data_IF_963050026676
#
_entry.id   IF_963050026676
#
_cell.length_a   1.000
_cell.length_b   1.000
_cell.length_c   1.000
_cell.angle_alpha   90.00
_cell.angle_beta   90.00
_cell.angle_gamma   90.00
#
_symmetry.space_group_name_H-M   'P 1'
#
loop_
_entity.id
_entity.type
_entity.pdbx_description
1 polymer ?
#
# COMPACT_ATOMS: atom_id res chain seq x y z
N UNK A 1 -34.85 -31.05 -74.44
CA UNK A 1 -35.37 -30.25 -72.93
C UNK A 1 -34.11 -29.98 -71.85
N UNK A 2 -34.07 -28.78 -72.45
CA UNK A 2 -32.30 -28.38 -71.65
C UNK A 2 -32.37 -28.15 -70.28
N UNK A 3 -31.21 -28.37 -69.55
CA UNK A 3 -31.00 -28.08 -68.58
C UNK A 3 -29.84 -26.87 -68.31
N UNK A 4 -30.31 -25.76 -67.85
CA UNK A 4 -29.32 -24.28 -68.13
C UNK A 4 -28.59 -24.33 -66.81
N UNK A 5 -27.27 -23.67 -66.66
CA UNK A 5 -26.53 -23.67 -65.78
C UNK A 5 -26.36 -22.62 -64.58
N UNK A 6 -26.21 -22.11 -63.35
CA UNK A 6 -25.84 -20.91 -62.84
C UNK A 6 -25.22 -19.75 -63.12
N UNK A 7 -25.65 -18.63 -63.24
CA UNK A 7 -24.82 -17.51 -63.58
C UNK A 7 -23.92 -17.01 -62.05
N UNK A 8 -22.87 -16.30 -62.71
CA UNK A 8 -21.52 -15.51 -61.95
C UNK A 8 -22.01 -14.52 -61.78
N UNK A 9 -21.40 -13.72 -60.18
CA UNK A 9 -21.97 -12.50 -59.86
C UNK A 9 -20.56 -11.43 -60.71
N UNK A 10 -21.22 -10.37 -61.23
CA UNK A 10 -20.41 -9.17 -61.52
C UNK A 10 -18.92 -8.56 -61.08
N UNK A 11 -17.89 -8.28 -61.66
CA UNK A 11 -16.32 -7.51 -60.81
C UNK A 11 -17.11 -6.03 -60.38
N UNK A 12 -15.87 -6.25 -59.44
CA UNK A 12 -15.84 -4.36 -59.07
C UNK A 12 -15.09 -3.25 -59.60
N UNK A 13 -15.99 -2.23 -59.57
CA UNK A 13 -15.34 -1.15 -60.45
C UNK A 13 -13.80 -0.44 -59.89
N UNK A 14 -13.55 0.07 -60.63
CA UNK A 14 -11.65 0.69 -60.25
C UNK A 14 -11.71 1.85 -59.76
N UNK A 15 -10.43 1.61 -58.98
CA UNK A 15 -9.49 2.84 -58.24
C UNK A 15 -8.92 4.27 -58.99
N UNK A 16 -9.73 5.88 -58.70
CA UNK A 16 -9.29 6.72 -59.01
C UNK A 16 -8.26 7.82 -58.21
N UNK A 17 -7.22 7.80 -57.94
CA UNK A 17 -6.63 8.65 -57.83
C UNK A 17 -6.68 9.84 -58.00
N UNK A 18 -6.58 10.93 -57.09
CA UNK A 18 -6.02 12.55 -57.28
C UNK A 18 -6.25 13.35 -56.13
N UNK A 19 -5.12 13.17 -55.30
CA UNK A 19 -4.36 14.09 -54.53
C UNK A 19 -5.48 15.44 -54.64
N UNK A 20 -5.35 16.22 -53.23
CA UNK A 20 -5.68 17.40 -52.59
C UNK A 20 -6.91 18.69 -52.37
N UNK A 21 -7.74 18.41 -51.42
CA UNK A 21 -7.96 19.76 -50.69
C UNK A 21 -8.46 19.78 -49.63
N UNK A 22 -7.96 21.19 -48.64
CA UNK A 22 -7.92 21.24 -47.32
C UNK A 22 -9.42 21.47 -46.59
N UNK A 23 -9.86 20.47 -45.92
CA UNK A 23 -11.20 21.12 -45.03
C UNK A 23 -10.54 20.59 -43.82
N UNK A 24 -11.05 21.70 -42.81
CA UNK A 24 -10.32 21.73 -41.32
C UNK A 24 -11.79 20.67 -40.60
N UNK A 25 -11.38 19.62 -39.88
CA UNK A 25 -12.36 19.18 -38.84
C UNK A 25 -12.51 19.87 -37.90
N UNK A 26 -14.05 20.55 -37.24
CA UNK A 26 -14.20 21.11 -36.15
C UNK A 26 -14.41 19.88 -35.30
N UNK A 27 -13.20 19.32 -34.36
CA UNK A 27 -13.50 17.96 -33.09
C UNK A 27 -13.66 19.17 -32.30
N UNK A 28 -14.91 18.74 -32.14
CA UNK A 28 -15.63 19.21 -30.85
C UNK A 28 -15.51 18.50 -29.59
N UNK A 29 -14.30 18.63 -28.77
CA UNK A 29 -13.94 18.06 -28.09
C UNK A 29 -14.86 18.13 -26.62
N UNK A 30 -15.27 17.74 -26.04
CA UNK A 30 -16.04 17.80 -24.85
C UNK A 30 -15.37 18.23 -23.52
N UNK A 31 -16.04 19.39 -23.24
CA UNK A 31 -14.97 19.78 -22.44
C UNK A 31 -14.99 18.74 -21.14
N UNK A 32 -13.82 18.84 -20.31
CA UNK A 32 -13.75 17.94 -19.25
C UNK A 32 -14.84 18.07 -18.01
N UNK A 33 -15.37 17.06 -17.18
CA UNK A 33 -16.18 17.60 -16.27
C UNK A 33 -15.61 18.53 -15.18
N UNK A 34 -16.60 19.39 -14.60
CA UNK A 34 -15.85 19.98 -13.51
C UNK A 34 -15.69 19.31 -12.30
N UNK A 35 -14.20 19.71 -11.42
CA UNK A 35 -14.14 19.24 -10.38
C UNK A 35 -15.18 18.73 -9.43
N UNK A 36 -14.78 18.11 -8.51
CA UNK A 36 -16.04 17.38 -7.45
C UNK A 36 -16.29 19.19 -6.78
N UNK A 37 -17.50 19.12 -6.47
CA UNK A 37 -17.50 20.03 -5.20
C UNK A 37 -17.20 20.13 -4.08
N UNK A 38 -16.31 21.15 -3.75
CA UNK A 38 -15.50 21.27 -2.21
C UNK A 38 -16.58 20.46 -1.24
N UNK A 39 -15.23 19.57 0.17
CA UNK A 39 -16.77 18.93 1.14
C UNK A 39 -17.15 20.04 2.09
N UNK A 40 -18.69 19.90 2.57
CA UNK A 40 -19.15 21.19 2.82
C UNK A 40 -18.18 21.57 3.89
N UNK A 41 -17.97 22.79 4.29
CA UNK A 41 -17.14 23.51 5.24
C UNK A 41 -18.22 24.03 6.58
N UNK A 42 -18.00 22.50 7.26
CA UNK A 42 -17.87 23.00 8.54
C UNK A 42 -17.43 23.98 9.10
N UNK A 43 -18.28 25.14 9.75
CA UNK A 43 -17.87 26.19 10.29
C UNK A 43 -17.48 25.54 11.69
N UNK A 44 -16.30 25.55 12.08
CA UNK A 44 -15.85 25.58 13.27
C UNK A 44 -15.03 26.52 13.86
N UNK A 45 -15.14 27.90 14.17
CA UNK A 45 -14.31 28.78 14.32
C UNK A 45 -12.85 28.69 14.24
N UNK A 46 -11.72 29.67 13.65
CA UNK A 46 -10.66 29.89 14.01
C UNK A 46 -9.42 29.51 15.05
N UNK A 47 -8.31 28.91 14.32
CA UNK A 47 -7.31 29.92 13.78
C UNK A 47 -5.56 29.39 13.98
N UNK A 48 -5.26 29.40 12.84
CA UNK A 48 -3.77 29.26 12.03
C UNK A 48 -3.77 28.03 11.17
N UNK A 49 -2.75 27.94 10.08
CA UNK A 49 -2.41 26.84 9.21
C UNK A 49 -1.64 25.78 9.93
N UNK A 50 -1.85 24.63 10.22
CA UNK A 50 -1.23 23.74 10.97
C UNK A 50 -0.77 22.95 9.93
N UNK A 51 0.60 22.96 9.61
CA UNK A 51 1.50 22.02 8.83
C UNK A 51 0.87 20.81 8.70
N UNK A 52 0.65 20.50 7.16
CA UNK A 52 0.00 19.19 6.35
C UNK A 52 0.78 18.36 6.35
N UNK A 53 1.37 18.07 7.92
CA UNK A 53 2.05 16.87 7.65
C UNK A 53 1.12 15.64 8.66
N UNK A 54 0.75 14.31 7.68
CA UNK A 54 0.13 13.38 8.58
C UNK A 54 1.22 12.50 9.86
N UNK A 55 1.01 12.70 11.10
CA UNK A 55 1.79 12.25 11.96
C UNK A 55 1.53 10.20 11.24
N UNK A 56 2.91 9.63 11.97
CA UNK A 56 2.55 7.98 11.99
C UNK A 56 0.98 8.06 12.44
N UNK A 57 0.40 6.34 12.29
CA UNK A 57 -0.82 6.07 12.44
C UNK A 57 -1.74 6.71 13.69
N UNK A 58 -2.18 7.18 13.86
CA UNK A 58 -2.81 8.16 15.49
C UNK A 58 -2.78 6.37 15.99
N UNK A 59 -2.62 6.69 17.55
CA UNK A 59 -3.31 5.84 18.60
C UNK A 59 -4.98 5.81 18.43
N UNK A 60 -5.33 4.38 18.30
CA UNK A 60 -6.52 4.21 17.71
C UNK A 60 -7.91 5.30 19.14
N UNK A 61 -8.57 5.73 18.66
CA UNK A 61 -8.99 7.18 19.36
C UNK A 61 -10.65 6.28 20.10
N UNK A 62 -11.22 5.38 19.57
CA UNK A 62 -11.96 4.62 20.76
C UNK A 62 -10.79 4.49 21.73
N UNK A 63 -12.09 4.34 23.09
CA UNK A 63 -11.72 3.98 24.80
C UNK A 63 -11.52 2.04 24.37
N UNK A 64 -10.82 1.36 23.70
CA UNK A 64 -10.40 0.43 24.38
C UNK A 64 -8.87 0.44 25.14
N UNK A 65 -9.32 -0.45 25.96
CA UNK A 65 -9.15 -0.52 27.66
C UNK A 65 -7.37 -0.22 27.32
N UNK A 66 -7.03 0.32 28.43
CA UNK A 66 -5.32 0.42 28.69
C UNK A 66 -4.69 -0.96 29.08
N UNK A 67 -5.73 -1.74 29.14
CA UNK A 67 -5.28 -3.71 29.16
C UNK A 67 -5.06 -4.10 27.96
N UNK A 68 -5.47 -3.70 26.72
CA UNK A 68 -5.01 -3.98 25.49
C UNK A 68 -3.32 -3.92 24.89
N UNK A 69 -3.22 -2.48 25.63
CA UNK A 69 -2.06 -1.85 25.31
C UNK A 69 -0.67 -2.11 26.12
N UNK A 70 -1.20 -3.06 27.50
CA UNK A 70 -0.47 -3.23 28.48
C UNK A 70 0.00 -4.80 27.78
N UNK A 71 -0.83 -5.79 27.41
CA UNK A 71 -1.09 -6.85 27.30
C UNK A 71 -0.41 -7.41 25.49
N UNK A 72 -0.43 -6.43 24.64
CA UNK A 72 0.55 -6.35 23.34
C UNK A 72 1.80 -6.08 23.83
N UNK A 73 2.41 -5.15 24.42
CA UNK A 73 3.42 -5.05 25.02
C UNK A 73 4.00 -6.19 25.75
N UNK A 74 3.53 -6.52 26.72
CA UNK A 74 3.80 -7.75 27.63
C UNK A 74 3.78 -8.96 26.65
N UNK A 75 2.82 -8.97 25.42
CA UNK A 75 3.35 -10.19 24.60
C UNK A 75 4.52 -10.32 23.56
N UNK A 76 4.82 -9.18 23.11
CA UNK A 76 6.10 -8.26 23.11
C UNK A 76 7.36 -8.61 24.11
N UNK A 77 6.78 -8.88 24.83
CA UNK A 77 7.96 -8.76 26.15
C UNK A 77 7.94 -10.06 26.77
N UNK A 78 7.27 -10.78 26.48
CA UNK A 78 7.24 -12.18 27.02
C UNK A 78 7.41 -13.09 25.70
N UNK A 79 7.48 -13.23 24.47
CA UNK A 79 8.12 -13.40 23.54
C UNK A 79 9.30 -12.96 23.46
N UNK A 80 9.92 -12.20 24.51
CA UNK A 80 11.51 -11.92 24.40
C UNK A 80 11.90 -12.19 25.95
N UNK A 81 11.10 -12.66 26.84
CA UNK A 81 11.25 -13.26 27.84
C UNK A 81 10.71 -14.76 28.08
N UNK A 82 10.84 -15.55 26.69
CA UNK A 82 10.16 -16.82 26.85
C UNK A 82 11.85 -17.85 26.38
N UNK A 83 13.13 -16.97 26.23
CA UNK A 83 14.10 -17.12 26.11
C UNK A 83 15.11 -16.46 27.07
N UNK A 84 15.55 -16.88 28.52
CA UNK A 84 17.03 -15.75 28.94
C UNK A 84 18.03 -17.14 27.94
N UNK A 85 18.48 -16.15 26.84
CA UNK A 85 19.40 -16.79 26.31
C UNK A 85 19.76 -16.59 24.19
N UNK A 86 18.19 -16.88 24.02
CA UNK A 86 17.82 -17.68 22.69
C UNK A 86 18.29 -15.34 21.98
N UNK A 87 19.40 -15.66 20.86
CA UNK A 87 19.28 -14.40 19.79
C UNK A 87 17.79 -14.36 19.20
N UNK A 88 17.58 -13.43 18.91
CA UNK A 88 16.20 -12.47 18.30
C UNK A 88 16.74 -13.63 16.72
N UNK A 89 15.53 -14.55 16.90
CA UNK A 89 15.22 -15.18 15.59
C UNK A 89 15.33 -14.23 14.25
N UNK A 90 16.29 -14.25 13.43
CA UNK A 90 16.03 -13.35 12.13
C UNK A 90 14.92 -13.70 11.48
N UNK A 91 14.00 -12.60 11.18
CA UNK A 91 13.13 -12.90 10.12
C UNK A 91 12.84 -12.33 9.04
N UNK A 92 12.28 -12.52 7.99
CA UNK A 92 11.65 -12.16 6.87
C UNK A 92 9.75 -11.09 7.13
N UNK A 93 10.18 -9.80 6.98
CA UNK A 93 9.12 -8.96 7.34
C UNK A 93 8.22 -8.75 6.01
N UNK A 94 7.15 -9.24 5.43
CA UNK A 94 6.37 -8.27 4.35
C UNK A 94 6.04 -7.31 4.73
N UNK A 95 6.39 -6.29 3.47
CA UNK A 95 5.22 -4.93 3.82
C UNK A 95 4.10 -4.31 2.44
N UNK A 96 3.55 -3.68 2.82
CA UNK A 96 2.08 -3.77 1.77
C UNK A 96 1.73 -2.40 1.39
N UNK A 97 2.61 -1.37 2.56
CA UNK A 97 2.07 0.13 2.93
C UNK A 97 3.61 1.03 2.56
N UNK A 98 4.02 1.99 3.74
CA UNK A 98 4.62 3.18 3.93
C UNK A 98 6.11 2.22 3.49
N UNK A 99 6.27 1.36 4.27
CA UNK A 99 7.20 0.64 4.20
C UNK A 99 7.83 -0.33 3.62
N UNK A 100 7.08 -0.38 2.33
CA UNK A 100 7.25 -0.52 0.90
C UNK A 100 8.76 -0.01 0.73
N UNK A 101 9.13 1.72 1.14
CA UNK A 101 9.89 2.50 0.20
C UNK A 101 11.10 2.47 1.32
N UNK A 102 12.16 1.91 0.40
CA UNK A 102 13.91 1.64 0.98
C UNK A 102 14.18 2.79 2.09
N UNK A 103 13.71 4.57 1.60
CA UNK A 103 14.24 5.52 2.26
C UNK A 103 13.41 5.60 3.72
N UNK A 104 12.02 5.01 3.59
CA UNK A 104 10.90 5.25 4.87
C UNK A 104 11.81 4.50 5.50
N UNK A 105 11.81 2.65 5.12
CA UNK A 105 12.66 1.67 6.18
C UNK A 105 13.79 2.25 6.71
N UNK A 106 14.61 2.86 6.03
CA UNK A 106 16.24 3.08 6.25
C UNK A 106 15.88 4.58 7.53
N UNK A 107 15.05 5.38 7.10
CA UNK A 107 14.83 6.84 8.04
C UNK A 107 14.40 5.86 9.59
N UNK A 108 13.49 5.12 9.72
CA UNK A 108 12.74 4.45 10.98
C UNK A 108 13.75 3.56 11.93
N UNK A 109 14.06 2.56 11.21
CA UNK A 109 15.69 1.35 11.32
C UNK A 109 16.66 1.98 12.22
N UNK A 110 16.58 3.72 11.48
CA UNK A 110 18.32 4.34 11.30
C UNK A 110 19.45 3.78 10.69
N UNK A 111 18.91 2.93 9.66
CA UNK A 111 20.05 1.89 8.68
C UNK A 111 21.03 2.37 8.21
N UNK A 112 22.56 2.70 8.22
CA UNK A 112 23.84 3.14 7.70
C UNK A 112 23.33 3.37 6.54
N UNK A 113 23.12 2.19 5.61
CA UNK A 113 22.91 2.17 4.28
C UNK A 113 21.33 1.97 3.81
N UNK A 114 21.18 2.23 2.87
CA UNK A 114 19.49 2.11 2.10
C UNK A 114 19.13 0.73 2.00
N UNK A 115 18.49 -0.44 2.42
CA UNK A 115 18.04 -1.30 2.77
C UNK A 115 17.59 -2.02 1.38
N UNK A 116 18.17 -2.62 0.63
CA UNK A 116 17.37 -3.52 -0.31
C UNK A 116 16.49 -4.92 0.26
N UNK A 117 15.35 -4.07 -0.48
CA UNK A 117 13.99 -5.27 -0.20
C UNK A 117 13.97 -5.86 -1.59
N UNK A 118 12.84 -7.09 -1.90
CA UNK A 118 12.74 -7.81 -3.09
C UNK A 118 11.24 -8.24 -3.25
N UNK A 119 10.43 -7.44 -4.21
CA UNK A 119 9.24 -7.80 -4.53
C UNK A 119 8.68 -9.17 -4.29
N UNK A 120 7.56 -9.14 -3.73
CA UNK A 120 7.07 -10.06 -2.96
C UNK A 120 5.48 -10.15 -2.90
N UNK A 121 4.47 -11.75 -2.85
CA UNK A 121 3.34 -11.44 -2.98
C UNK A 121 2.91 -12.04 -1.56
N UNK A 122 2.00 -11.72 -0.84
CA UNK A 122 1.19 -13.19 0.23
C UNK A 122 -0.49 -13.53 -0.33
N UNK A 123 -0.59 -14.23 0.06
CA UNK A 123 -1.94 -15.04 -0.48
C UNK A 123 -2.56 -14.84 1.34
N UNK A 124 -4.28 -15.53 1.21
CA UNK A 124 -5.11 -15.08 2.37
C UNK A 124 -5.22 -13.92 3.15
N UNK A 125 -5.10 -12.67 2.49
CA UNK A 125 -5.43 -11.60 2.61
C UNK A 125 -5.32 -10.30 1.54
N UNK A 126 -6.30 -9.28 2.14
CA UNK A 126 -6.84 -7.87 1.31
C UNK A 126 -6.77 -7.30 2.03
N UNK A 127 -6.22 -5.78 1.45
CA UNK A 127 -5.85 -4.16 1.89
C UNK A 127 -7.48 -3.47 1.85
N UNK A 128 -7.62 -3.35 3.27
CA UNK A 128 -8.65 -2.16 3.34
C UNK A 128 -7.85 -0.77 3.78
N UNK A 129 -8.79 0.38 3.86
CA UNK A 129 -7.81 1.64 4.09
C UNK A 129 -8.24 2.15 5.42
N UNK A 130 -7.71 2.64 6.61
CA UNK A 130 -7.86 3.43 8.03
C UNK A 130 -7.60 5.13 7.20
N UNK A 131 -8.31 5.50 7.06
CA UNK A 131 -7.52 6.69 6.31
C UNK A 131 -6.93 6.37 5.02
N UNK A 132 -5.74 7.03 5.50
CA UNK A 132 -4.54 6.89 4.19
C UNK A 132 -4.19 5.99 4.29
N UNK A 133 -3.89 5.30 5.24
CA UNK A 133 -2.79 3.90 5.90
C UNK A 133 -3.72 2.69 5.57
N UNK A 134 -3.02 1.91 4.44
CA UNK A 134 -3.79 0.42 4.22
C UNK A 134 -3.90 -0.32 5.38
N UNK A 135 -4.34 -1.41 5.48
CA UNK A 135 -4.29 -2.50 6.50
C UNK A 135 -4.25 -3.68 6.13
N UNK A 136 -4.03 -4.82 6.61
CA UNK A 136 -4.51 -6.25 5.88
C UNK A 136 -5.02 -6.97 7.07
N UNK A 137 -6.55 -7.04 6.03
CA UNK A 137 -7.18 -8.24 6.45
C UNK A 137 -7.42 -9.53 5.89
N UNK A 138 -7.96 -10.94 7.07
CA UNK A 138 -7.85 -11.97 6.62
C UNK A 138 -8.96 -11.89 5.32
N UNK A 139 -8.86 -12.84 4.30
CA UNK A 139 -9.50 -13.20 2.94
C UNK A 139 -8.92 -14.37 2.23
N UNK A 140 -10.13 -15.45 2.22
CA UNK A 140 -9.50 -16.58 2.10
C UNK A 140 -8.53 -16.35 -0.08
N UNK A 141 -9.42 -15.63 -0.55
CA UNK A 141 -9.29 -15.75 -1.69
C UNK A 141 -7.92 -13.96 -2.28
N UNK A 142 -7.84 -13.66 -0.89
CA UNK A 142 -7.06 -12.78 -1.31
C UNK A 142 -5.74 -12.67 -1.44
N UNK A 143 -5.06 -11.57 -2.37
CA UNK A 143 -3.66 -11.86 -2.42
C UNK A 143 -3.08 -9.98 -2.43
N UNK A 144 -1.95 -10.04 -1.59
CA UNK A 144 -1.51 -8.55 -1.83
C UNK A 144 -0.11 -8.71 -2.03
N UNK A 145 0.09 -7.89 -2.87
CA UNK A 145 1.46 -7.51 -3.89
C UNK A 145 2.46 -6.18 -2.94
N UNK A 146 3.46 -6.50 -2.71
CA UNK A 146 4.40 -5.95 -1.84
C UNK A 146 5.65 -5.82 -1.77
N UNK A 147 7.13 -5.62 -1.03
CA UNK A 147 8.29 -5.78 -0.13
C UNK A 147 8.32 -7.21 0.32
N UNK A 148 9.43 -7.54 0.76
CA UNK A 148 9.91 -8.49 1.63
C UNK A 148 11.47 -7.62 2.16
N UNK A 149 11.93 -7.87 3.30
CA UNK A 149 13.07 -7.11 3.65
C UNK A 149 13.71 -8.23 4.99
N UNK A 150 14.57 -8.47 4.97
CA UNK A 150 15.07 -9.71 6.43
C UNK A 150 15.59 -8.48 7.39
N UNK A 151 14.69 -9.03 8.46
CA UNK A 151 15.01 -8.28 9.61
C UNK A 151 16.17 -8.91 10.77
N UNK A 152 17.65 -8.52 10.83
CA UNK A 152 18.32 -9.56 11.63
C UNK A 152 18.99 -8.92 12.81
N UNK A 153 18.39 -8.06 13.45
CA UNK A 153 18.27 -7.53 14.94
C UNK A 153 16.77 -7.55 15.40
N UNK A 154 16.58 -7.54 16.78
CA UNK A 154 15.72 -7.37 17.32
C UNK A 154 15.26 -6.07 17.76
N UNK A 155 16.15 -4.79 17.74
CA UNK A 155 16.14 -3.68 17.82
C UNK A 155 15.70 -3.52 16.43
N UNK A 156 15.68 -3.80 15.24
CA UNK A 156 15.05 -2.86 14.20
C UNK A 156 13.46 -3.57 14.23
N UNK A 157 13.14 -4.68 15.13
CA UNK A 157 11.86 -5.38 14.64
C UNK A 157 11.15 -4.51 15.76
N UNK A 158 11.45 -3.91 17.22
CA UNK A 158 11.25 -3.18 18.24
C UNK A 158 10.70 -1.66 17.63
N UNK A 159 11.60 -1.38 16.70
CA UNK A 159 11.71 0.26 16.20
C UNK A 159 10.40 0.25 15.23
N UNK A 160 10.11 -0.68 14.39
CA UNK A 160 9.28 -1.10 13.18
C UNK A 160 7.74 -1.15 13.58
N UNK A 161 7.89 -2.35 15.12
CA UNK A 161 6.34 -2.17 15.77
C UNK A 161 6.10 -0.82 16.38
N UNK A 162 7.27 0.09 16.99
CA UNK A 162 7.13 1.17 17.75
C UNK A 162 6.16 2.25 16.48
N UNK A 163 7.16 2.48 15.20
CA UNK A 163 6.30 3.13 13.90
C UNK A 163 4.73 2.31 13.43
N UNK A 164 4.61 1.48 13.68
CA UNK A 164 3.29 1.21 13.18
C UNK A 164 2.04 1.04 14.07
N UNK A 165 2.80 1.20 15.89
CA UNK A 165 1.68 1.99 16.66
C UNK A 165 1.12 0.15 17.27
N UNK A 166 -0.09 0.56 17.72
CA UNK A 166 -0.59 -0.70 18.38
C UNK A 166 -2.14 -0.47 17.14
N UNK A 167 -2.43 0.37 16.35
CA UNK A 167 -2.96 0.09 15.14
C UNK A 167 -3.08 -1.15 14.67
N UNK A 168 -1.61 -1.80 14.37
CA UNK A 168 -1.22 -3.11 13.92
C UNK A 168 -0.73 -4.09 14.86
N UNK A 169 -1.27 -5.25 14.49
CA UNK A 169 -0.29 -6.40 14.86
C UNK A 169 0.40 -7.04 14.15
N UNK A 170 1.77 -7.94 14.25
CA UNK A 170 2.09 -9.08 13.29
C UNK A 170 1.55 -10.23 13.46
N UNK A 171 1.63 -10.70 12.49
CA UNK A 171 1.45 -12.10 11.95
C UNK A 171 2.02 -12.89 10.96
N UNK A 172 1.92 -14.05 11.36
CA UNK A 172 2.45 -15.23 10.21
C UNK A 172 2.44 -15.00 9.25
N UNK A 173 3.14 -15.24 7.99
CA UNK A 173 2.80 -15.47 6.43
C UNK A 173 3.65 -16.02 5.53
N UNK A 174 3.51 -16.80 4.71
CA UNK A 174 3.90 -17.27 3.26
C UNK A 174 4.47 -16.41 2.54
N UNK A 175 5.30 -16.01 2.05
CA UNK A 175 5.90 -15.25 0.62
C UNK A 175 5.99 -15.60 -0.16
N UNK A 176 5.52 -15.22 -1.05
CA UNK A 176 5.81 -15.81 -2.65
C UNK A 176 7.12 -14.58 -3.41
N UNK A 177 8.05 -14.59 -3.42
CA UNK A 177 9.04 -13.74 -4.51
C UNK A 177 8.60 -13.83 -5.83
N UNK A 178 8.80 -12.52 -6.33
CA UNK A 178 8.52 -12.33 -7.73
C UNK A 178 9.35 -13.50 -9.05
N UNK A 179 10.29 -14.29 -8.34
CA UNK A 179 11.01 -15.39 -8.94
C UNK A 179 10.55 -16.55 -8.05
N UNK A 180 9.19 -16.65 -7.95
CA UNK A 180 8.24 -18.27 -7.39
C UNK A 180 9.12 -18.79 -6.22
N UNK A 181 10.09 -18.09 -5.71
CA UNK A 181 10.99 -18.34 -4.26
C UNK A 181 9.87 -18.06 -3.05
N UNK A 182 9.54 -18.96 -2.42
CA UNK A 182 8.18 -19.32 -1.03
C UNK A 182 9.44 -19.21 -0.13
N UNK A 183 9.10 -18.26 0.57
CA UNK A 183 10.06 -17.78 2.26
C UNK A 183 8.76 -17.93 3.18
N UNK A 184 8.85 -19.04 3.98
CA UNK A 184 7.88 -19.21 5.04
C UNK A 184 8.38 -18.77 6.34
N UNK A 185 7.10 -18.98 7.29
CA UNK A 185 7.41 -18.21 8.25
C UNK A 185 7.72 -16.86 8.58
N UNK A 186 7.27 -16.10 7.75
CA UNK A 186 7.95 -14.73 7.04
C UNK A 186 6.84 -14.15 8.14
N UNK A 187 6.81 -12.76 8.93
CA UNK A 187 6.16 -11.49 9.22
C UNK A 187 5.60 -10.64 8.55
N UNK A 188 4.31 -10.20 9.03
CA UNK A 188 3.68 -9.07 8.20
C UNK A 188 2.94 -8.31 9.07
N UNK A 189 2.58 -7.30 9.10
CA UNK A 189 1.38 -6.18 10.29
C UNK A 189 0.11 -6.40 9.65
N UNK A 190 -0.63 -6.58 10.56
CA UNK A 190 -2.05 -6.33 10.15
C UNK A 190 -3.35 -5.79 10.76
N UNK A 191 -3.79 -5.67 10.52
CA UNK A 191 -5.44 -4.57 11.30
C UNK A 191 -5.33 -5.32 13.32
N UNK A 192 -5.14 -4.40 13.98
CA UNK A 192 -5.14 -4.69 15.37
C UNK A 192 -6.63 -5.01 15.61
N UNK A 193 -7.64 -3.93 15.25
CA UNK A 193 -9.03 -4.24 15.74
C UNK A 193 -9.67 -5.42 14.78
N UNK A 194 -11.02 -4.90 14.91
CA UNK A 194 -12.32 -5.72 14.11
C UNK A 194 -12.30 -5.69 12.75
N UNK A 195 -11.69 -6.87 12.04
CA UNK A 195 -11.97 -6.79 10.76
C UNK A 195 -13.19 -6.19 9.88
N UNK A 196 -14.18 -6.19 10.19
CA UNK A 196 -15.44 -5.46 9.78
C UNK A 196 -16.19 -4.41 10.72
N UNK A 197 -14.83 -3.75 11.31
CA UNK A 197 -14.81 -2.21 11.55
C UNK A 197 -15.11 -1.21 10.65
N UNK A 198 -16.47 -0.05 11.46
CA UNK A 198 -16.44 0.79 10.22
C UNK A 198 -15.52 1.98 10.33
N UNK A 199 -14.64 1.96 10.65
CA UNK A 199 -13.40 2.44 10.54
C UNK A 199 -12.50 2.42 9.48
N UNK A 200 -12.57 0.96 9.01
CA UNK A 200 -11.93 0.31 7.29
C UNK A 200 -12.79 0.59 6.12
N UNK A 201 -12.20 0.95 5.11
CA UNK A 201 -13.16 1.43 3.95
C UNK A 201 -12.34 0.40 3.41
N UNK A 202 -13.18 0.49 2.19
CA UNK A 202 -12.50 -0.33 0.49
C UNK A 202 -11.86 0.87 -0.09
N UNK A 203 -10.40 -0.01 -0.37
CA UNK A 203 -9.50 0.87 -0.94
C UNK A 203 -8.22 0.46 -1.47
N UNK A 204 -7.39 0.87 -1.92
CA UNK A 204 -6.24 0.93 -2.20
C UNK A 204 -4.91 1.46 -2.09
N UNK A 205 -3.64 1.40 -1.84
CA UNK A 205 -2.60 1.84 -1.15
C UNK A 205 -1.98 2.35 -2.94
N UNK A 206 -2.02 3.74 -2.71
CA UNK A 206 -0.57 4.36 -4.04
C UNK A 206 0.68 4.99 -3.23
N UNK A 207 1.55 4.14 -3.42
CA UNK A 207 2.93 4.06 -3.24
C UNK A 207 3.36 5.28 -3.31
N UNK A 208 2.66 5.89 -5.03
CA UNK A 208 3.94 6.78 -5.41
C UNK A 208 3.01 8.35 -5.09
N UNK A 209 1.67 7.89 -4.85
CA UNK A 209 1.16 9.69 -4.14
C UNK A 209 1.65 9.62 -2.71
N UNK A 210 2.32 8.34 -1.91
CA UNK A 210 2.69 8.18 -0.63
C UNK A 210 4.26 9.06 -0.82
N UNK A 211 4.75 8.35 -1.63
CA UNK A 211 6.03 8.76 -1.68
C UNK A 211 6.00 10.62 -2.13
N UNK A 212 5.42 11.23 -2.76
CA UNK A 212 5.16 12.60 -3.46
C UNK A 212 4.79 13.33 -1.98
N UNK A 213 3.88 12.98 -1.16
CA UNK A 213 3.40 13.85 -0.59
C UNK A 213 3.46 13.54 1.18
N UNK A 214 3.73 12.29 1.13
CA UNK A 214 4.18 11.96 2.75
C UNK A 214 5.51 11.67 3.28
N UNK A 215 5.89 11.01 2.19
CA UNK A 215 7.42 10.42 2.60
C UNK A 215 8.40 11.37 3.48
N UNK A 216 8.57 12.83 2.88
CA UNK A 216 9.14 13.60 3.58
C UNK A 216 8.73 13.66 4.84
N UNK A 217 8.01 13.77 5.51
CA UNK A 217 7.44 13.66 7.05
C UNK A 217 8.46 12.95 7.69
N UNK A 218 8.28 11.77 7.06
CA UNK A 218 9.27 10.49 7.56
C UNK A 218 10.55 10.81 7.79
N UNK A 219 11.31 11.07 6.45
CA UNK A 219 13.00 11.24 6.62
C UNK A 219 13.47 12.58 6.58
N UNK A 220 12.54 13.60 7.02
CA UNK A 220 13.14 14.80 7.45
C UNK A 220 14.18 15.09 8.54
N UNK A 221 13.69 13.97 9.67
CA UNK A 221 14.48 13.80 10.89
C UNK A 221 15.61 13.21 10.67
N UNK A 222 16.41 13.27 9.25
CA UNK A 222 17.63 12.78 9.29
C UNK A 222 18.62 14.11 8.88
N UNK A 223 18.11 15.49 8.74
CA UNK A 223 19.07 16.75 8.63
C UNK A 223 19.78 16.88 9.29
N UNK A 224 21.38 16.58 9.37
CA UNK A 224 22.36 17.27 10.41
C UNK A 224 22.09 18.32 10.23
N UNK A 225 21.96 19.14 11.56
CA UNK A 225 21.88 20.57 12.09
C UNK A 225 23.13 20.41 11.72
N UNK A 226 23.90 22.08 10.55
CA UNK A 226 25.24 22.29 10.36
C UNK A 226 25.89 22.36 11.41
#
# INVERSE_FOLDING_TARGET
MDHAPPLSPPPPPPLLSRQEDEISIPSTAMPPPPPPPPPPLYLSKSSKPASIVPPPPPAPSEVFEPTEKAHYWQFLKDTKKNMPGEPFQQAHMFFYGSLMDPEVLQAILDLPELPTTRPATISGFRIKMWGIYPTLIPSHSGSVTGTVWKVTLGAHFDRLAAYETTAYRWDECDVVLEGGEVLRNCRTFCWAGEPDSKELEDGSFDLERYQKYFKSSVTRRRSPVP
#
